data_IF_739520309386
#
_entry.id   IF_739520309386
#
_cell.length_a   1.000
_cell.length_b   1.000
_cell.length_c   1.000
_cell.angle_alpha   90.00
_cell.angle_beta   90.00
_cell.angle_gamma   90.00
#
_symmetry.space_group_name_H-M   'P 1'
#
loop_
_entity.id
_entity.type
_entity.pdbx_description
1 polymer ?
#
# COMPACT_ATOMS: atom_id res chain seq x y z
N UNK A 1 -0.42 -13.58 29.34
CA UNK A 1 -0.95 -14.31 28.73
C UNK A 1 -1.25 -13.96 27.28
N UNK A 2 -0.69 -15.34 26.19
CA UNK A 2 -0.84 -14.96 24.81
C UNK A 2 -1.98 -14.26 24.32
N UNK A 3 -1.48 -13.31 23.79
CA UNK A 3 -2.29 -12.36 22.96
C UNK A 3 -3.23 -11.16 23.12
N UNK A 4 -2.61 -11.31 24.79
CA UNK A 4 -3.29 -10.17 25.69
C UNK A 4 -2.52 -9.23 25.48
N UNK A 5 -1.11 -9.31 26.16
CA UNK A 5 -0.11 -8.04 25.78
C UNK A 5 1.37 -8.60 24.82
N UNK A 6 1.50 -7.31 24.53
CA UNK A 6 2.70 -7.29 23.27
C UNK A 6 3.35 -6.29 23.49
N UNK A 7 4.63 -6.73 23.74
CA UNK A 7 5.92 -5.90 24.09
C UNK A 7 7.12 -6.43 23.20
N UNK A 8 7.65 -5.39 22.06
CA UNK A 8 8.27 -5.38 21.10
C UNK A 8 9.37 -4.29 21.34
N UNK A 9 10.08 -4.88 20.54
CA UNK A 9 12.02 -3.77 20.04
C UNK A 9 12.18 -4.36 18.95
N UNK A 10 12.48 -3.67 18.09
CA UNK A 10 13.15 -3.78 17.18
C UNK A 10 14.27 -2.92 16.27
N UNK A 11 15.24 -3.12 15.64
CA UNK A 11 15.76 -2.33 15.10
C UNK A 11 16.47 -2.53 13.63
N UNK A 12 16.39 -1.62 12.82
CA UNK A 12 16.82 -1.81 11.51
C UNK A 12 18.08 -0.79 10.72
N UNK A 13 18.90 -1.41 9.75
CA UNK A 13 19.57 -0.91 9.04
C UNK A 13 19.99 -1.24 7.54
N UNK A 14 19.73 -0.34 6.89
CA UNK A 14 19.36 -0.93 5.30
C UNK A 14 20.73 -0.85 4.79
N UNK A 15 20.96 -1.51 3.71
CA UNK A 15 21.78 -1.65 2.79
C UNK A 15 22.43 -0.42 2.16
N UNK A 16 23.81 -0.55 2.75
CA UNK A 16 24.67 1.63 2.11
C UNK A 16 24.38 2.49 3.47
N UNK A 17 23.64 2.59 4.26
CA UNK A 17 23.52 3.33 5.24
C UNK A 17 24.54 3.17 6.53
N UNK A 18 24.98 4.36 6.72
CA UNK A 18 26.22 4.27 7.90
C UNK A 18 25.78 3.57 9.04
N UNK A 19 26.56 3.30 9.81
CA UNK A 19 26.51 2.03 11.36
C UNK A 19 27.66 2.89 11.71
N UNK A 20 27.15 3.99 12.48
CA UNK A 20 27.79 5.44 12.94
C UNK A 20 27.01 5.71 14.05
N UNK A 21 27.48 5.95 15.21
CA UNK A 21 26.87 7.19 16.35
C UNK A 21 26.58 8.91 15.86
N UNK A 22 27.65 8.86 14.70
CA UNK A 22 27.65 10.18 14.23
C UNK A 22 26.54 10.22 13.14
N UNK A 23 26.13 9.42 12.80
CA UNK A 23 24.94 10.26 12.11
C UNK A 23 23.02 9.24 13.00
N UNK A 24 23.74 8.18 13.64
CA UNK A 24 22.85 7.70 14.28
C UNK A 24 22.69 7.20 16.03
N UNK A 25 21.71 7.78 16.44
CA UNK A 25 22.09 7.06 18.23
C UNK A 25 22.41 6.10 18.65
N UNK A 26 21.55 5.03 17.69
CA UNK A 26 22.09 3.46 18.50
C UNK A 26 22.43 2.73 17.64
N UNK A 27 23.35 3.59 16.90
CA UNK A 27 24.25 2.74 15.57
C UNK A 27 23.12 2.24 14.48
N UNK A 28 21.88 2.42 14.58
CA UNK A 28 20.89 1.62 13.38
C UNK A 28 20.66 3.05 13.00
N UNK A 29 19.59 2.88 12.16
CA UNK A 29 19.25 3.81 11.11
C UNK A 29 17.80 4.21 11.68
N UNK A 30 17.40 2.86 11.83
CA UNK A 30 15.78 2.85 12.50
C UNK A 30 15.44 2.00 13.88
N UNK A 31 14.78 2.81 14.70
CA UNK A 31 14.26 1.91 16.19
C UNK A 31 12.89 2.26 16.23
N UNK A 32 12.27 0.67 16.58
CA UNK A 32 10.99 0.58 16.77
C UNK A 32 10.37 0.06 18.40
N UNK A 33 9.99 0.32 18.96
CA UNK A 33 9.48 -0.04 20.03
C UNK A 33 7.80 -0.06 20.35
N UNK A 34 6.99 -0.79 21.01
CA UNK A 34 5.38 -1.42 21.52
C UNK A 34 5.19 -1.56 22.58
N UNK A 35 4.57 -1.09 23.85
CA UNK A 35 3.82 -1.77 24.74
C UNK A 35 2.52 -1.70 23.90
N UNK A 36 1.45 -3.17 24.13
CA UNK A 36 0.44 -3.20 23.46
C UNK A 36 -0.54 -3.85 24.66
N UNK A 37 -1.43 -3.49 25.21
CA UNK A 37 -2.32 -4.35 25.75
C UNK A 37 -3.85 -4.54 25.11
N UNK A 38 -4.47 -6.12 25.02
CA UNK A 38 -5.77 -5.95 24.50
C UNK A 38 -6.99 -7.14 25.90
N UNK A 39 -7.88 -6.17 25.69
CA UNK A 39 -8.94 -6.56 26.69
C UNK A 39 -8.17 -6.58 27.84
N UNK A 40 -7.85 -5.41 28.59
CA UNK A 40 -7.38 -4.84 29.61
C UNK A 40 -8.67 -5.52 30.74
N UNK A 41 -10.14 -4.33 30.51
CA UNK A 41 -11.09 -4.83 31.12
C UNK A 41 -12.20 -4.43 30.34
N UNK A 42 -13.24 -4.24 30.90
CA UNK A 42 -14.76 -4.30 30.25
C UNK A 42 -14.86 -3.08 29.61
N UNK A 43 -14.08 -1.97 30.14
CA UNK A 43 -14.30 -0.69 29.42
C UNK A 43 -12.93 -0.40 28.59
N UNK A 44 -12.29 -0.70 28.96
CA UNK A 44 -10.75 -0.12 28.53
C UNK A 44 -10.31 -1.93 27.26
N UNK A 45 -10.48 -1.67 25.99
CA UNK A 45 -10.46 -2.79 24.66
C UNK A 45 -8.84 -2.65 24.40
N UNK A 46 -8.24 -1.84 24.41
CA UNK A 46 -7.13 -1.41 24.04
C UNK A 46 -6.26 -0.47 24.18
N UNK A 47 -5.18 -1.01 24.50
CA UNK A 47 -3.99 0.40 24.86
C UNK A 47 -2.74 0.30 23.92
N UNK A 48 -2.13 0.87 23.64
CA UNK A 48 -0.99 1.00 23.19
C UNK A 48 -0.01 2.47 23.32
N UNK A 49 1.16 2.11 23.66
CA UNK A 49 2.74 2.91 24.16
C UNK A 49 3.93 2.57 22.84
N UNK A 50 3.99 3.82 22.02
CA UNK A 50 5.21 3.42 21.37
C UNK A 50 4.73 3.36 20.24
N UNK A 51 5.24 2.73 18.98
CA UNK A 51 5.38 2.25 17.45
C UNK A 51 4.01 1.78 17.31
N UNK A 52 2.86 2.16 16.27
CA UNK A 52 1.87 1.65 16.32
C UNK A 52 1.21 1.82 15.27
N UNK A 53 -0.03 0.87 14.51
CA UNK A 53 -0.73 1.18 13.61
C UNK A 53 -2.73 1.62 14.07
N UNK A 54 -3.26 2.50 13.17
CA UNK A 54 -4.46 2.88 13.12
C UNK A 54 -5.03 2.87 12.42
N UNK A 55 -6.33 2.11 11.87
CA UNK A 55 -7.22 2.50 10.65
C UNK A 55 -8.27 2.72 10.81
N UNK A 56 -9.22 3.22 10.04
CA UNK A 56 -10.82 3.65 10.19
C UNK A 56 -11.16 3.50 8.79
N UNK A 57 -11.97 2.97 8.36
CA UNK A 57 -13.01 3.12 7.43
C UNK A 57 -12.42 2.24 6.46
N UNK A 58 -12.66 2.49 5.47
CA UNK A 58 -11.95 2.58 4.45
C UNK A 58 -11.13 2.86 3.18
N UNK A 59 -10.26 3.59 4.38
CA UNK A 59 -8.71 4.27 4.19
C UNK A 59 -9.10 5.52 3.64
N UNK A 60 -9.58 6.27 3.54
CA UNK A 60 -9.87 7.21 2.95
C UNK A 60 -9.10 8.45 3.97
N UNK A 61 -9.51 8.65 5.22
CA UNK A 61 -8.29 9.05 5.96
C UNK A 61 -7.37 8.63 6.61
N UNK A 62 -7.52 7.79 7.12
CA UNK A 62 -6.68 6.65 8.30
C UNK A 62 -6.49 5.51 7.84
N UNK A 63 -5.16 4.90 7.04
CA UNK A 63 -4.90 3.20 7.25
C UNK A 63 -3.11 3.19 6.90
N UNK A 64 -2.94 3.41 8.61
CA UNK A 64 -1.63 3.00 8.58
C UNK A 64 -1.45 1.18 8.90
N UNK A 65 -1.17 0.84 7.49
CA UNK A 65 -0.72 -0.52 7.07
C UNK A 65 -0.57 -0.70 5.67
N UNK A 66 -0.06 -2.52 5.25
CA UNK A 66 -0.38 -2.01 3.81
C UNK A 66 -1.40 -1.93 3.39
N UNK A 67 -1.93 -1.25 2.01
CA UNK A 67 -3.13 -0.65 1.36
C UNK A 67 -2.48 -1.41 0.58
N UNK A 68 -3.26 -2.50 -0.22
CA UNK A 68 -3.19 -3.22 -1.20
C UNK A 68 -4.30 -2.90 -1.98
N UNK A 69 -4.24 -2.55 -3.08
CA UNK A 69 -4.91 -2.15 -4.58
C UNK A 69 -5.44 -3.34 -4.77
N UNK A 70 -5.34 -3.03 -6.48
CA UNK A 70 -5.55 -4.20 -7.69
C UNK A 70 -4.58 -5.13 -7.19
N UNK A 71 -5.32 -6.83 -6.86
CA UNK A 71 -4.13 -8.03 -6.37
C UNK A 71 -4.88 -8.90 -7.26
N UNK A 72 -4.79 -10.30 -7.42
CA UNK A 72 -5.27 -11.62 -7.59
C UNK A 72 -6.20 -11.84 -6.84
N UNK A 73 -6.16 -11.52 -5.73
CA UNK A 73 -7.52 -11.60 -4.74
C UNK A 73 -8.93 -10.50 -5.03
N UNK A 74 -9.41 -10.97 -5.83
CA UNK A 74 -10.05 -10.34 -7.11
C UNK A 74 -11.47 -9.85 -5.88
N UNK A 75 -11.53 -10.53 -4.60
CA UNK A 75 -13.01 -9.55 -4.13
C UNK A 75 -12.19 -9.26 -2.36
N UNK A 76 -10.95 -9.19 -2.29
CA UNK A 76 -10.58 -8.64 -1.07
C UNK A 76 -10.02 -6.88 -1.93
N UNK A 77 -11.58 -6.15 -2.27
CA UNK A 77 -11.74 -5.04 -1.88
C UNK A 77 -12.00 -4.05 -1.05
N UNK A 78 -12.92 -4.90 0.07
CA UNK A 78 -12.88 -4.51 1.52
C UNK A 78 -12.11 -4.43 2.18
N UNK A 79 -11.27 -3.22 2.99
CA UNK A 79 -10.53 -3.03 3.93
C UNK A 79 -10.73 -3.57 5.28
N UNK A 80 -10.26 -4.69 5.83
CA UNK A 80 -10.71 -4.78 7.13
C UNK A 80 -9.69 -3.94 8.05
N UNK A 81 -10.39 -2.79 8.57
CA UNK A 81 -10.17 -2.20 9.76
C UNK A 81 -9.93 -3.11 10.89
N UNK A 82 -8.40 -2.56 11.72
CA UNK A 82 -8.00 -3.23 12.90
C UNK A 82 -7.64 -1.69 13.63
N UNK A 83 -8.91 -1.41 14.05
CA UNK A 83 -8.17 0.04 14.71
C UNK A 83 -6.77 0.25 15.02
N UNK A 84 -6.75 -0.22 16.62
CA UNK A 84 -5.39 -0.39 17.10
C UNK A 84 -4.61 -1.20 17.09
N UNK A 85 -3.32 -1.42 16.90
CA UNK A 85 -2.67 -2.59 16.99
C UNK A 85 -1.14 -2.24 16.99
N UNK A 86 0.24 -2.71 17.60
CA UNK A 86 1.37 -2.82 17.60
C UNK A 86 1.94 -2.17 16.57
N UNK A 87 3.00 -1.70 15.93
CA UNK A 87 3.96 -1.75 14.89
C UNK A 87 5.00 -2.83 15.18
N UNK A 88 4.54 -3.80 14.20
CA UNK A 88 5.55 -4.97 14.32
C UNK A 88 6.32 -5.31 13.38
N UNK A 89 6.46 -4.41 12.84
CA UNK A 89 7.03 -3.67 10.80
C UNK A 89 8.66 -2.97 11.60
N UNK A 90 9.55 -3.41 10.80
CA UNK A 90 10.64 -2.43 10.67
C UNK A 90 10.31 -1.25 9.62
N UNK A 91 9.27 -1.05 9.08
CA UNK A 91 9.01 -0.09 8.18
C UNK A 91 8.43 0.94 8.53
N UNK A 92 9.52 1.82 8.24
CA UNK A 92 9.88 3.56 9.11
C UNK A 92 8.41 4.40 9.01
N UNK A 93 7.48 3.88 7.67
CA UNK A 93 6.92 4.99 6.70
C UNK A 93 5.26 4.82 7.64
N UNK A 94 4.95 3.72 7.63
CA UNK A 94 3.34 3.27 7.93
C UNK A 94 3.18 3.29 9.59
N UNK A 95 4.32 3.53 10.27
CA UNK A 95 4.29 3.83 12.02
C UNK A 95 3.60 4.99 12.32
N UNK A 96 2.49 5.15 13.21
CA UNK A 96 2.85 6.16 14.15
C UNK A 96 3.31 5.91 15.64
N UNK A 97 4.16 6.97 16.15
CA UNK A 97 5.00 6.82 17.46
C UNK A 97 3.88 7.66 18.58
N UNK A 98 3.53 7.26 19.39
CA UNK A 98 2.90 8.06 20.86
C UNK A 98 2.07 7.11 21.72
N UNK A 99 0.96 7.19 21.88
CA UNK A 99 0.02 6.52 22.68
C UNK A 99 -1.66 6.66 22.02
N UNK A 100 -2.27 5.43 21.91
CA UNK A 100 -3.46 5.10 21.88
C UNK A 100 -4.55 4.26 22.38
N UNK A 101 -5.78 4.69 22.57
CA UNK A 101 -6.81 4.20 23.45
C UNK A 101 -7.76 3.70 22.68
N UNK A 102 -8.68 2.22 23.10
CA UNK A 102 -9.92 2.05 22.54
C UNK A 102 -10.50 1.78 23.63
N UNK A 103 -12.30 2.18 23.91
CA UNK A 103 -12.97 2.04 24.68
C UNK A 103 -14.26 1.79 24.27
N UNK A 104 -14.65 0.36 24.94
CA UNK A 104 -16.10 0.15 24.87
C UNK A 104 -17.08 1.12 25.99
N UNK A 105 -17.41 2.15 25.49
CA UNK A 105 -18.22 3.41 26.02
C UNK A 105 -19.65 2.90 26.16
N UNK A 106 -19.88 2.17 25.23
CA UNK A 106 -21.55 1.32 25.47
C UNK A 106 -21.52 0.21 25.19
N UNK A 107 -22.92 -0.67 24.55
CA UNK A 107 -23.14 -1.85 24.06
C UNK A 107 -22.60 -1.73 22.78
N UNK A 108 -21.89 -2.74 22.16
CA UNK A 108 -22.16 -2.24 20.86
C UNK A 108 -21.08 -0.99 20.31
N UNK A 109 -20.56 -0.29 21.10
CA UNK A 109 -20.55 1.09 21.07
C UNK A 109 -18.36 1.09 21.24
N UNK A 110 -17.65 1.43 20.97
CA UNK A 110 -16.18 1.64 20.99
C UNK A 110 -15.98 3.24 20.56
N UNK A 111 -14.58 4.24 21.53
CA UNK A 111 -14.12 5.01 21.17
C UNK A 111 -12.90 4.24 21.06
N UNK A 112 -12.27 5.01 20.08
CA UNK A 112 -11.00 5.43 20.30
C UNK A 112 -10.01 6.57 20.03
N UNK A 113 -8.83 6.69 20.46
CA UNK A 113 -8.78 8.26 20.41
C UNK A 113 -6.85 8.17 20.07
N UNK A 114 -6.18 8.48 19.78
CA UNK A 114 -5.05 8.56 19.48
C UNK A 114 -3.96 10.12 19.40
N UNK A 115 -2.47 9.72 19.72
CA UNK A 115 -1.59 11.11 19.11
C UNK A 115 -0.03 10.45 18.94
N UNK A 116 0.02 11.10 18.14
CA UNK A 116 1.47 10.95 17.59
C UNK A 116 2.34 11.95 17.25
N UNK A 117 3.46 11.63 17.76
CA UNK A 117 4.78 12.41 17.55
C UNK A 117 5.84 11.83 16.97
N UNK A 118 5.82 12.45 15.31
CA UNK A 118 7.28 11.90 14.59
C UNK A 118 8.12 12.56 13.94
N UNK A 119 9.21 12.19 13.88
CA UNK A 119 9.67 13.03 12.92
C UNK A 119 9.63 11.59 11.14
N UNK A 120 9.39 12.78 10.64
CA UNK A 120 9.90 12.25 8.85
C UNK A 120 10.33 13.09 8.36
N UNK A 121 11.34 12.20 6.84
CA UNK A 121 12.30 13.12 6.12
C UNK A 121 11.27 13.65 5.02
N UNK A 122 11.88 14.65 4.75
CA UNK A 122 11.05 15.83 4.30
C UNK A 122 12.51 16.41 3.33
N UNK A 123 12.03 17.31 1.62
CA UNK A 123 13.24 17.42 1.00
C UNK A 123 13.12 18.82 1.20
N UNK A 124 14.15 19.91 1.53
CA UNK A 124 14.20 21.00 2.33
C UNK A 124 14.18 21.84 0.94
N UNK A 125 13.95 22.64 1.13
CA UNK A 125 13.52 23.92 0.25
C UNK A 125 14.88 24.97 0.67
N UNK A 126 16.11 24.81 0.54
CA UNK A 126 16.84 26.45 1.14
C UNK A 126 16.95 27.50 -0.33
N UNK A 127 16.12 28.79 0.37
CA UNK A 127 15.69 29.58 -0.78
C UNK A 127 17.76 30.61 -0.76
N UNK A 128 17.94 31.06 -2.30
CA UNK A 128 18.69 31.10 -2.46
C UNK A 128 19.19 32.63 -1.49
N UNK A 129 18.68 32.79 -0.86
CA UNK A 129 18.90 34.24 0.03
C UNK A 129 18.81 33.94 1.66
N UNK A 130 19.64 34.32 2.23
CA UNK A 130 19.91 33.92 3.62
C UNK A 130 19.08 35.55 4.34
N UNK A 131 17.96 35.45 4.36
CA UNK A 131 17.46 36.27 5.45
C UNK A 131 16.81 35.99 6.68
N UNK A 132 17.35 35.81 7.58
CA UNK A 132 17.35 35.37 9.50
C UNK A 132 16.18 34.75 9.56
N UNK A 133 15.06 35.09 8.76
CA UNK A 133 13.63 34.79 9.47
C UNK A 133 12.73 34.09 8.03
N UNK A 134 12.87 33.77 7.44
CA UNK A 134 12.34 32.84 6.12
C UNK A 134 11.95 31.18 7.30
N UNK A 135 10.43 31.16 7.09
CA UNK A 135 9.62 30.43 7.10
C UNK A 135 10.31 29.24 6.47
N UNK A 136 11.02 28.17 7.18
CA UNK A 136 11.43 26.69 6.85
C UNK A 136 10.40 25.48 5.88
N UNK A 137 10.49 25.71 4.61
CA UNK A 137 9.81 25.11 3.48
C UNK A 137 10.50 23.67 2.95
N UNK A 138 9.28 22.62 3.01
CA UNK A 138 9.69 21.44 2.38
C UNK A 138 8.86 21.25 1.37
N UNK A 139 9.29 21.03 0.16
CA UNK A 139 9.00 20.35 -1.12
C UNK A 139 8.01 19.35 -1.13
N UNK A 140 8.17 18.04 -0.77
CA UNK A 140 7.67 16.84 -0.18
C UNK A 140 8.32 16.10 1.25
N UNK A 141 7.39 14.86 1.65
CA UNK A 141 7.66 14.26 2.57
C UNK A 141 8.51 13.03 1.99
N UNK A 142 9.21 12.51 2.39
CA UNK A 142 9.77 11.64 1.52
C UNK A 142 9.29 10.26 2.39
N UNK A 143 9.43 9.03 1.33
CA UNK A 143 8.07 7.59 1.86
C UNK A 143 9.19 6.77 1.24
N UNK A 144 10.53 6.87 1.68
CA UNK A 144 11.71 5.53 1.30
C UNK A 144 12.55 4.62 2.56
N UNK A 145 12.59 6.23 3.08
CA UNK A 145 12.87 5.80 4.36
C UNK A 145 14.67 5.21 4.20
N UNK A 146 15.48 5.64 3.53
CA UNK A 146 16.49 5.66 3.00
C UNK A 146 17.43 6.73 3.33
N UNK A 147 18.86 6.48 3.78
CA UNK A 147 20.12 7.28 4.38
C UNK A 147 21.03 6.57 3.73
N UNK A 148 21.58 6.58 2.77
CA UNK A 148 22.80 6.27 2.22
C UNK A 148 23.79 7.42 1.29
N UNK A 149 22.98 8.75 0.99
CA UNK A 149 23.64 9.39 0.74
C UNK A 149 23.64 10.93 1.10
N UNK A 150 24.51 11.55 1.55
CA UNK A 150 24.80 12.67 2.35
C UNK A 150 23.30 13.64 2.22
N UNK A 151 22.67 13.88 0.86
CA UNK A 151 21.33 14.25 0.85
C UNK A 151 20.19 13.96 1.19
N UNK A 152 19.89 12.30 1.34
CA UNK A 152 19.23 11.27 2.53
C UNK A 152 19.05 11.59 4.05
N UNK A 153 20.51 11.60 3.72
CA UNK A 153 20.83 11.87 6.05
C UNK A 153 20.53 13.29 6.10
N UNK A 154 20.70 14.50 4.93
CA UNK A 154 20.58 15.40 5.92
C UNK A 154 18.57 16.25 5.69
N UNK A 155 18.32 15.19 5.08
CA UNK A 155 16.73 15.23 4.96
C UNK A 155 15.93 13.73 5.76
N UNK A 156 16.78 13.25 6.83
CA UNK A 156 16.91 12.26 7.92
C UNK A 156 15.76 13.13 9.25
N UNK A 157 14.65 12.80 9.68
CA UNK A 157 13.69 13.53 10.36
C UNK A 157 13.35 15.26 10.57
N UNK A 158 13.85 15.41 9.39
CA UNK A 158 13.74 16.83 8.75
C UNK A 158 12.49 17.70 8.99
N UNK A 159 11.41 16.71 9.36
CA UNK A 159 10.36 17.29 9.39
C UNK A 159 9.30 16.61 11.01
N UNK A 160 9.18 17.94 11.88
CA UNK A 160 8.49 17.39 12.91
C UNK A 160 6.67 17.00 12.84
N UNK A 161 6.27 16.14 12.33
CA UNK A 161 4.34 15.86 12.73
C UNK A 161 4.03 15.64 13.73
N UNK A 162 3.04 16.12 13.72
CA UNK A 162 1.77 15.76 14.83
C UNK A 162 0.63 15.34 14.37
N UNK A 163 0.46 13.80 14.94
CA UNK A 163 -0.89 13.40 14.31
C UNK A 163 -2.04 12.91 15.54
N UNK A 164 -3.15 13.67 15.44
CA UNK A 164 -4.06 13.24 16.44
C UNK A 164 -5.29 12.63 15.84
N UNK A 165 -5.87 11.46 16.02
CA UNK A 165 -7.65 11.06 15.72
C UNK A 165 -8.57 10.63 16.26
N UNK A 166 -9.25 10.20 16.25
CA UNK A 166 -10.32 9.62 17.15
C UNK A 166 -11.66 8.81 16.26
N UNK A 167 -12.44 7.72 16.41
CA UNK A 167 -13.35 6.98 15.65
C UNK A 167 -14.06 6.99 16.73
N UNK A 168 -15.19 7.00 16.52
CA UNK A 168 -16.60 6.52 17.42
C UNK A 168 -17.33 5.54 16.30
N UNK A 169 -17.62 4.10 16.88
CA UNK A 169 -18.15 3.31 16.14
C UNK A 169 -19.16 2.59 17.01
N UNK A 170 -19.93 2.42 16.24
CA UNK A 170 -21.43 1.19 16.41
C UNK A 170 -21.27 0.24 15.37
N UNK A 171 -21.11 -1.06 16.02
CA UNK A 171 -21.03 -2.35 15.67
C UNK A 171 -22.38 -3.32 16.22
N UNK A 172 -23.18 -3.38 15.35
CA UNK A 172 -24.13 -4.09 15.75
C UNK A 172 -24.03 -5.52 14.60
N UNK A 173 -24.98 -6.74 14.89
CA UNK A 173 -25.02 -7.83 14.08
C UNK A 173 -25.31 -7.72 12.87
N UNK A 174 -25.92 -6.39 12.30
CA UNK A 174 -26.18 -6.73 11.04
C UNK A 174 -25.70 -5.09 10.16
N UNK A 175 -25.18 -4.61 11.17
CA UNK A 175 -25.18 -2.98 10.74
C UNK A 175 -23.79 -2.44 11.25
N UNK A 176 -22.89 -2.04 10.85
CA UNK A 176 -21.98 -0.57 11.21
C UNK A 176 -21.98 0.91 11.12
N UNK A 177 -21.32 1.56 12.06
CA UNK A 177 -20.89 2.87 11.48
C UNK A 177 -19.77 3.42 12.28
N UNK A 178 -19.25 3.87 11.47
CA UNK A 178 -18.01 5.18 12.30
C UNK A 178 -18.07 6.48 11.59
N UNK A 179 -17.91 6.99 12.60
CA UNK A 179 -17.30 8.68 12.73
C UNK A 179 -15.75 8.66 13.00
N UNK A 180 -15.33 9.06 11.73
CA UNK A 180 -13.55 9.03 12.35
C UNK A 180 -13.29 10.64 11.80
N UNK A 181 -11.88 10.97 12.19
CA UNK A 181 -11.36 12.64 12.37
C UNK A 181 -9.84 12.25 12.41
N UNK A 182 -9.41 12.72 11.93
CA UNK A 182 -7.32 12.76 11.81
C UNK A 182 -7.15 14.30 11.76
N UNK A 183 -6.56 15.21 12.29
CA UNK A 183 -5.54 16.07 12.21
C UNK A 183 -4.18 15.90 12.48
N UNK A 184 -3.52 16.14 11.17
CA UNK A 184 -2.13 16.63 11.44
C UNK A 184 -1.67 18.17 11.33
N UNK A 185 -0.18 18.16 11.77
CA UNK A 185 0.61 19.41 11.74
C UNK A 185 1.84 19.01 11.85
N UNK A 186 2.14 20.16 11.10
CA UNK A 186 3.61 19.95 10.70
C UNK A 186 4.28 20.98 11.27
N UNK A 187 5.39 21.05 11.72
CA UNK A 187 6.32 22.30 12.05
C UNK A 187 6.82 23.41 10.80
N UNK A 188 6.91 22.80 9.65
CA UNK A 188 7.53 23.21 8.58
C UNK A 188 6.38 23.21 7.40
N UNK A 189 5.86 24.01 6.39
CA UNK A 189 5.09 24.20 5.58
C UNK A 189 5.60 23.53 4.52
N UNK A 190 4.78 22.27 4.11
CA UNK A 190 4.30 21.74 2.69
C UNK A 190 4.10 22.91 1.83
N UNK A 191 5.30 22.84 0.73
CA UNK A 191 5.16 23.43 -0.60
C UNK A 191 5.47 22.51 -1.70
N UNK A 192 4.42 21.45 -2.33
CA UNK A 192 4.99 21.19 -3.38
C UNK A 192 5.62 22.24 -4.52
N UNK A 193 6.47 21.40 -5.26
CA UNK A 193 7.72 21.92 -6.54
C UNK A 193 6.05 22.85 -7.49
N UNK A 194 6.16 23.60 -8.07
CA UNK A 194 5.48 24.51 -9.36
C UNK A 194 5.16 23.40 -10.44
N UNK A 195 5.07 22.30 -10.13
CA UNK A 195 4.35 21.77 -11.67
C UNK A 195 2.75 21.60 -11.94
N UNK A 196 2.69 21.32 -12.88
CA UNK A 196 1.33 21.54 -13.34
C UNK A 196 0.29 20.65 -12.97
N UNK A 197 1.10 19.31 -12.42
CA UNK A 197 -0.04 18.16 -11.49
C UNK A 197 0.10 18.25 -10.58
N UNK A 198 0.78 19.12 -9.37
CA UNK A 198 1.09 19.15 -7.78
C UNK A 198 0.27 19.93 -7.54
N UNK A 199 -0.40 21.16 -8.64
CA UNK A 199 -1.40 22.21 -8.06
C UNK A 199 -2.14 21.83 -7.24
N UNK A 200 -3.13 21.03 -6.90
CA UNK A 200 -3.54 20.46 -5.77
C UNK A 200 -3.29 19.85 -4.84
N UNK A 201 -2.16 19.70 -4.66
CA UNK A 201 -1.31 18.45 -3.65
C UNK A 201 -1.90 19.25 -2.42
N UNK A 202 -1.68 19.07 -1.07
CA UNK A 202 -1.72 19.45 -0.02
C UNK A 202 -0.36 20.51 0.17
N UNK A 203 -1.17 21.34 0.55
CA UNK A 203 0.20 22.84 1.18
C UNK A 203 -0.06 23.20 2.31
N UNK A 204 0.87 23.78 2.88
CA UNK A 204 0.47 24.46 4.10
C UNK A 204 1.10 23.71 5.42
N UNK A 205 0.81 23.89 6.99
CA UNK A 205 1.24 23.14 7.73
C UNK A 205 -0.05 22.49 8.57
N UNK A 206 -1.10 22.49 8.38
CA UNK A 206 -2.46 21.81 9.15
C UNK A 206 -3.23 21.33 7.81
N UNK A 207 -3.49 19.64 8.39
CA UNK A 207 -4.65 19.06 7.82
C UNK A 207 -5.78 18.28 8.54
N UNK A 208 -6.65 18.67 8.24
CA UNK A 208 -8.05 17.85 9.13
C UNK A 208 -9.05 17.22 8.25
N UNK A 209 -9.18 16.32 8.33
CA UNK A 209 -10.19 15.18 7.44
C UNK A 209 -11.12 14.90 8.49
N UNK A 210 -12.62 14.62 7.85
CA UNK A 210 -13.23 13.77 8.85
C UNK A 210 -14.05 13.05 7.76
N UNK A 211 -14.08 11.85 8.35
CA UNK A 211 -15.26 10.76 7.60
C UNK A 211 -16.60 9.71 8.41
N UNK A 212 -17.04 9.80 7.17
CA UNK A 212 -17.94 8.82 8.14
C UNK A 212 -18.23 7.06 7.30
N UNK A 213 -18.06 5.98 7.87
CA UNK A 213 -17.53 4.93 7.12
C UNK A 213 -19.28 4.08 7.71
N UNK A 214 -19.27 2.82 6.70
CA UNK A 214 -20.46 1.80 6.95
C UNK A 214 -20.30 0.53 6.73
N UNK A 215 -21.03 -0.33 7.17
CA UNK A 215 -21.08 -1.95 6.82
C UNK A 215 -22.46 -2.63 6.72
N UNK A 216 -23.09 -3.34 6.14
CA UNK A 216 -23.95 -3.54 6.29
C UNK A 216 -24.35 -4.44 5.32
N UNK A 217 -24.97 -5.85 6.60
CA UNK A 217 -24.82 -7.41 6.12
C UNK A 217 -26.18 -7.67 5.87
N UNK A 218 -26.44 -7.70 4.85
CA UNK A 218 -27.63 -8.19 4.18
C UNK A 218 -27.53 -9.62 3.57
N UNK A 219 -28.38 -10.66 3.81
CA UNK A 219 -27.84 -12.16 4.18
C UNK A 219 -26.57 -12.66 2.84
N UNK A 220 -26.85 -12.44 1.69
CA UNK A 220 -25.35 -13.25 0.88
C UNK A 220 -24.91 -11.58 0.36
N UNK A 221 -25.23 -10.65 0.98
CA UNK A 221 -24.05 -9.18 -0.08
C UNK A 221 -24.26 -8.55 1.25
N UNK A 222 -23.16 -7.66 1.58
CA UNK A 222 -21.88 -7.32 2.32
C UNK A 222 -21.59 -5.44 1.45
N UNK A 223 -22.64 -4.46 2.13
CA UNK A 223 -22.29 -3.10 1.26
C UNK A 223 -21.56 -2.31 1.98
N UNK A 224 -20.40 -1.84 1.78
CA UNK A 224 -19.52 -1.09 2.34
C UNK A 224 -18.90 0.22 1.91
N UNK A 225 -18.75 0.97 2.82
CA UNK A 225 -18.21 2.55 2.03
C UNK A 225 -17.78 3.36 3.45
N UNK A 226 -17.02 4.59 2.65
CA UNK A 226 -16.21 5.39 3.61
C UNK A 226 -16.90 6.79 2.88
N UNK A 227 -17.24 8.25 3.34
CA UNK A 227 -17.22 9.60 2.79
C UNK A 227 -16.45 10.25 3.90
N UNK A 228 -15.46 11.04 3.21
CA UNK A 228 -14.46 11.79 3.66
C UNK A 228 -14.39 13.12 2.99
N UNK A 229 -14.37 13.92 3.97
CA UNK A 229 -14.39 15.71 4.05
C UNK A 229 -12.59 16.17 4.21
N UNK A 230 -12.55 17.12 3.31
CA UNK A 230 -11.56 17.68 3.93
C UNK A 230 -11.97 19.60 4.31
N UNK A 231 -10.48 20.34 4.72
CA UNK A 231 -11.01 21.60 4.73
C UNK A 231 -11.31 22.47 3.72
N UNK A 232 -10.65 21.45 2.52
CA UNK A 232 -10.79 22.59 1.04
C UNK A 232 -12.82 21.72 0.56
N UNK A 233 -13.42 21.40 1.57
CA UNK A 233 -14.84 21.64 1.50
C UNK A 233 -15.18 20.18 -0.17
N UNK A 234 -13.92 19.19 -0.31
CA UNK A 234 -13.82 18.34 -1.47
C UNK A 234 -14.45 17.21 -0.52
N UNK A 235 -15.41 16.48 -1.24
CA UNK A 235 -15.70 15.13 -0.89
C UNK A 235 -15.13 13.94 -1.38
N UNK A 236 -14.45 13.17 -1.08
CA UNK A 236 -13.99 11.99 -1.71
C UNK A 236 -15.00 10.73 -0.96
N UNK A 237 -15.19 10.11 -1.93
CA UNK A 237 -16.09 8.57 -1.67
C UNK A 237 -15.35 7.35 -2.38
N UNK A 238 -15.47 6.14 -1.62
CA UNK A 238 -15.40 4.71 -1.97
C UNK A 238 -16.54 4.21 -1.50
N UNK A 239 -17.48 3.48 -2.10
CA UNK A 239 -18.29 2.01 -1.99
C UNK A 239 -18.38 1.36 -2.31
N UNK A 240 -18.76 -0.29 -2.03
CA UNK A 240 -18.59 -0.95 -2.39
C UNK A 240 -19.63 -2.34 -2.11
N UNK A 241 -19.81 -3.14 -2.98
CA UNK A 241 -20.37 -4.35 -2.40
C UNK A 241 -19.70 -5.93 -2.76
N UNK A 242 -19.86 -6.71 -1.49
CA UNK A 242 -19.36 -8.43 -1.58
C UNK A 242 -20.52 -8.87 -1.96
N UNK A 243 -20.86 -9.88 -2.77
CA UNK A 243 -22.06 -10.50 -3.26
C UNK A 243 -21.45 -11.74 -3.24
N UNK A 244 -22.44 -12.93 -2.20
CA UNK A 244 -22.37 -14.10 -2.96
C UNK A 244 -23.27 -14.51 -3.47
N UNK A 245 -23.27 -14.84 -4.45
CA UNK A 245 -24.26 -15.09 -6.07
C UNK A 245 -24.46 -16.84 -5.85
N UNK A 246 -23.48 -17.35 -5.46
CA UNK A 246 -23.72 -18.98 -5.29
C UNK A 246 -22.23 -19.71 -4.64
N UNK A 247 -22.32 -20.70 -3.50
CA UNK A 247 -21.52 -21.23 -2.84
C UNK A 247 -20.20 -21.08 -3.62
N UNK A 248 -19.80 -21.30 -4.47
CA UNK A 248 -18.74 -21.52 -5.58
C UNK A 248 -18.20 -20.30 -6.19
N UNK A 249 -19.24 -18.74 -6.44
CA UNK A 249 -19.27 -17.70 -7.14
C UNK A 249 -19.46 -16.44 -6.24
N UNK A 250 -17.96 -15.91 -5.83
CA UNK A 250 -18.43 -14.71 -5.66
C UNK A 250 -18.52 -13.47 -6.10
N UNK A 251 -18.69 -12.43 -5.66
CA UNK A 251 -18.36 -10.99 -7.19
C UNK A 251 -17.85 -9.78 -5.95
N UNK A 252 -17.57 -9.10 -6.63
CA UNK A 252 -17.04 -7.81 -6.01
C UNK A 252 -17.41 -6.68 -6.46
N UNK A 253 -17.84 -5.24 -6.49
CA UNK A 253 -18.18 -4.51 -6.64
C UNK A 253 -17.66 -2.96 -6.30
N UNK A 254 -17.13 -2.53 -6.69
CA UNK A 254 -16.41 -0.72 -5.95
C UNK A 254 -16.58 0.43 -6.52
N UNK A 255 -17.27 0.85 -6.41
CA UNK A 255 -17.00 2.44 -6.96
C UNK A 255 -16.10 3.88 -6.05
N UNK A 256 -15.24 4.24 -6.79
CA UNK A 256 -14.95 5.56 -6.41
C UNK A 256 -14.65 6.74 -6.74
N UNK A 257 -14.59 7.75 -5.84
CA UNK A 257 -14.69 9.05 -6.35
C UNK A 257 -13.96 9.64 -5.67
N UNK A 258 -12.50 10.42 -5.87
CA UNK A 258 -11.51 10.99 -5.10
C UNK A 258 -11.32 12.57 -5.81
N UNK A 259 -11.89 13.51 -6.20
CA UNK A 259 -11.90 15.11 -6.16
C UNK A 259 -10.24 14.95 -6.28
N UNK A 260 -9.92 15.93 -7.56
CA UNK A 260 -8.35 16.51 -7.38
C UNK A 260 -8.08 17.59 -6.30
N UNK A 261 -8.93 18.33 -5.60
CA UNK A 261 -8.54 18.82 -4.42
C UNK A 261 -8.64 18.11 -2.67
N UNK A 262 -9.69 16.86 -3.36
CA UNK A 262 -9.32 15.96 -1.78
C UNK A 262 -7.16 15.76 -1.53
N UNK A 263 -7.55 15.64 -0.39
CA UNK A 263 -5.91 15.00 0.48
C UNK A 263 -6.35 14.47 1.45
N UNK A 264 -5.24 13.44 1.66
CA UNK A 264 -5.31 13.05 2.88
C UNK A 264 -4.00 12.34 3.33
N UNK A 265 -3.06 12.87 4.60
CA UNK A 265 -1.67 12.09 4.74
C UNK A 265 -1.78 10.69 4.99
N UNK A 266 -2.43 10.27 5.37
CA UNK A 266 -2.60 8.84 6.17
C UNK A 266 -3.48 8.05 5.32
N UNK A 267 -4.26 8.68 4.24
CA UNK A 267 -5.00 8.10 3.60
C UNK A 267 -4.56 6.95 2.18
N UNK A 268 -5.11 5.40 2.40
CA UNK A 268 -4.78 4.40 1.62
C UNK A 268 -6.18 3.36 1.06
N UNK A 269 -6.71 4.27 0.58
CA UNK A 269 -7.67 4.17 -0.54
C UNK A 269 -7.63 2.85 -1.63
N UNK A 270 -8.72 1.91 -1.81
CA UNK A 270 -8.57 1.08 -3.52
C UNK A 270 -8.28 2.43 -4.50
N UNK A 271 -7.29 2.48 -5.13
CA UNK A 271 -7.48 3.19 -6.59
C UNK A 271 -6.27 2.57 -6.41
N UNK A 272 -5.99 2.98 -8.08
CA UNK A 272 -4.81 2.58 -9.33
C UNK A 272 -3.90 3.67 -8.64
N UNK A 273 -3.48 5.04 -8.34
CA UNK A 273 -2.74 5.81 -7.89
C UNK A 273 -2.32 5.22 -6.20
N UNK A 274 -0.98 5.77 -5.92
CA UNK A 274 -0.76 5.67 -4.47
C UNK A 274 -1.75 7.03 -3.36
N UNK A 275 -1.87 7.62 -4.33
CA UNK A 275 -2.50 8.76 -3.47
C UNK A 275 -3.81 9.12 -3.83
N UNK A 276 -4.62 9.31 -2.22
CA UNK A 276 -5.98 9.17 -2.18
C UNK A 276 -6.51 10.72 -3.03
N UNK A 277 -5.90 10.93 -4.59
CA UNK A 277 -6.78 12.63 -4.91
C UNK A 277 -6.95 11.98 -6.37
N UNK A 278 -7.77 12.56 -7.38
CA UNK A 278 -7.94 12.75 -8.63
C UNK A 278 -8.30 11.47 -9.34
N UNK A 279 -9.09 10.99 -8.79
CA UNK A 279 -9.42 9.61 -9.39
C UNK A 279 -10.87 9.51 -9.39
N UNK A 280 -11.54 8.82 -10.25
CA UNK A 280 -12.78 8.15 -10.47
C UNK A 280 -12.91 7.10 -10.85
N UNK A 281 -13.45 6.04 -10.56
CA UNK A 281 -13.11 4.82 -11.54
C UNK A 281 -14.14 3.58 -10.84
N UNK A 282 -14.36 2.75 -11.49
CA UNK A 282 -15.10 1.27 -11.13
C UNK A 282 -14.27 0.00 -11.27
N UNK A 283 -14.66 -0.76 -10.18
CA UNK A 283 -14.05 -1.94 -10.36
C UNK A 283 -15.06 -3.43 -9.83
N UNK A 284 -14.90 -4.13 -10.94
CA UNK A 284 -15.43 -5.21 -10.72
C UNK A 284 -14.96 -6.37 -11.15
N UNK A 285 -14.69 -7.70 -10.00
CA UNK A 285 -13.89 -8.53 -9.41
C UNK A 285 -15.06 -9.89 -9.26
N UNK A 286 -13.99 -10.97 -9.54
CA UNK A 286 -15.12 -12.32 -9.47
C UNK A 286 -13.83 -13.67 -8.73
N UNK A 287 -14.37 -14.42 -8.34
CA UNK A 287 -13.27 -15.51 -7.56
C UNK A 287 -14.83 -16.38 -7.72
N UNK A 288 -14.34 -17.92 -8.63
CA UNK A 288 -15.13 -18.97 -9.11
C UNK A 288 -14.57 -20.02 -8.83
N UNK A 289 -15.05 -21.31 -7.71
CA UNK A 289 -14.43 -22.32 -7.71
C UNK A 289 -15.42 -23.24 -8.62
N UNK A 290 -14.93 -23.44 -9.52
CA UNK A 290 -15.47 -24.63 -10.11
C UNK A 290 -15.43 -26.06 -9.38
N UNK A 291 -14.39 -26.10 -8.55
CA UNK A 291 -14.25 -27.28 -7.77
C UNK A 291 -13.30 -26.79 -6.34
N UNK A 292 -12.59 -27.89 -5.43
CA UNK A 292 -12.29 -27.36 -4.91
C UNK A 292 -11.03 -27.53 -4.93
N UNK A 293 -10.18 -27.56 -5.96
CA UNK A 293 -8.97 -27.71 -6.75
C UNK A 293 -8.81 -26.47 -7.97
N UNK A 294 -10.06 -25.81 -8.13
CA UNK A 294 -10.12 -25.13 -9.48
C UNK A 294 -9.97 -23.93 -8.90
N UNK A 295 -9.86 -22.76 -8.53
CA UNK A 295 -9.90 -21.20 -8.56
C UNK A 295 -9.39 -20.43 -9.70
N UNK A 296 -10.68 -19.64 -10.21
CA UNK A 296 -11.00 -18.77 -11.53
C UNK A 296 -10.85 -17.16 -10.72
N UNK A 297 -9.65 -16.19 -10.63
CA UNK A 297 -9.84 -15.22 -10.59
C UNK A 297 -9.56 -13.94 -11.47
N UNK A 298 -10.87 -13.34 -11.75
CA UNK A 298 -10.83 -12.35 -12.40
C UNK A 298 -11.55 -11.14 -11.97
N UNK A 299 -11.01 -9.81 -12.62
CA UNK A 299 -11.30 -8.43 -12.66
C UNK A 299 -11.11 -7.27 -13.71
N UNK A 300 -12.17 -6.75 -13.87
CA UNK A 300 -11.61 -5.09 -14.31
C UNK A 300 -12.02 -4.77 -13.66
N UNK A 301 -11.09 -3.50 -14.35
CA UNK A 301 -11.11 -1.78 -13.50
C UNK A 301 -10.77 -0.79 -14.95
N UNK A 302 -12.03 0.19 -14.27
CA UNK A 302 -11.97 1.16 -14.91
C UNK A 302 -11.63 2.66 -14.61
N UNK A 303 -10.78 3.63 -15.03
CA UNK A 303 -10.08 4.90 -14.30
C UNK A 303 -10.17 5.98 -14.96
N UNK A 304 -10.18 7.31 -14.24
CA UNK A 304 -9.70 8.44 -15.00
C UNK A 304 -9.41 9.37 -13.73
N UNK A 305 -8.40 10.53 -14.44
CA UNK A 305 -7.86 11.33 -13.89
C UNK A 305 -8.47 12.52 -14.41
N UNK A 306 -9.50 13.44 -13.52
CA UNK A 306 -9.57 15.08 -13.91
C UNK A 306 -8.83 15.92 -14.30
N UNK A 307 -7.24 15.68 -13.78
CA UNK A 307 -6.46 16.38 -13.63
C UNK A 307 -5.16 16.10 -13.96
N UNK A 308 -4.09 16.61 -14.65
CA UNK A 308 -2.60 16.16 -14.94
C UNK A 308 -2.37 14.76 -13.70
N UNK A 309 -1.08 14.33 -14.26
CA UNK A 309 -0.47 13.25 -13.43
C UNK A 309 0.56 13.19 -13.54
N UNK A 310 1.85 12.50 -12.60
CA UNK A 310 3.21 12.70 -13.25
C UNK A 310 3.34 11.65 -14.46
N UNK A 311 2.56 11.31 -15.07
CA UNK A 311 2.79 10.48 -16.38
C UNK A 311 2.06 11.00 -17.53
N UNK A 312 0.79 12.38 -17.07
CA UNK A 312 -0.05 12.33 -18.00
C UNK A 312 0.16 14.04 -17.68
N UNK A 313 0.07 14.57 -18.72
CA UNK A 313 0.36 16.21 -18.71
C UNK A 313 -1.22 16.89 -19.20
N UNK A 314 -2.51 15.83 -19.14
CA UNK A 314 -3.19 16.41 -19.40
C UNK A 314 -4.47 15.20 -18.05
N UNK A 315 -6.07 15.85 -18.73
CA UNK A 315 -6.99 14.98 -17.86
C UNK A 315 -6.73 13.21 -18.59
N UNK A 316 -6.19 12.45 -17.75
CA UNK A 316 -6.35 10.90 -18.64
C UNK A 316 -7.30 9.58 -18.08
N UNK A 317 -7.02 8.26 -18.51
CA UNK A 317 -8.08 7.37 -18.59
C UNK A 317 -7.37 6.46 -18.59
N UNK A 318 -7.54 5.06 -17.67
CA UNK A 318 -7.18 4.17 -18.29
C UNK A 318 -7.81 2.46 -17.69
N UNK A 319 -7.71 1.45 -18.06
CA UNK A 319 -8.27 0.37 -17.88
C UNK A 319 -6.99 -0.48 -17.28
N UNK A 320 -7.44 -1.48 -16.38
CA UNK A 320 -6.83 -3.22 -16.17
C UNK A 320 -7.76 -4.50 -15.75
N UNK A 321 -7.10 -5.21 -16.53
CA UNK A 321 -8.02 -6.50 -16.48
C UNK A 321 -6.93 -7.83 -15.77
N UNK A 322 -7.67 -8.53 -15.14
CA UNK A 322 -6.78 -9.96 -14.75
C UNK A 322 -7.47 -11.35 -15.19
N UNK A 323 -6.82 -12.26 -14.96
CA UNK A 323 -7.57 -13.37 -15.09
C UNK A 323 -6.37 -14.37 -14.62
N UNK A 324 -6.99 -15.29 -13.55
CA UNK A 324 -5.68 -16.21 -13.02
C UNK A 324 -6.42 -17.40 -12.73
N UNK A 325 -5.88 -18.43 -13.60
CA UNK A 325 -6.44 -19.55 -13.15
C UNK A 325 -5.12 -20.26 -12.47
N UNK A 326 -6.06 -20.81 -11.12
CA UNK A 326 -4.79 -21.40 -10.32
C UNK A 326 -5.45 -23.03 -9.95
N UNK A 327 -4.47 -23.75 -10.10
CA UNK A 327 -4.95 -25.30 -9.47
C UNK A 327 -4.27 -25.96 -8.40
N UNK A 328 -4.71 -26.33 -7.24
CA UNK A 328 -4.20 -26.47 -6.13
C UNK A 328 -4.71 -27.81 -5.27
N UNK A 329 -3.83 -28.36 -5.48
CA UNK A 329 -3.58 -29.79 -4.51
C UNK A 329 -3.19 -30.12 -3.49
N UNK A 330 -3.91 -29.76 -2.22
CA UNK A 330 -3.32 -29.48 -0.89
C UNK A 330 -2.24 -30.51 -0.50
N UNK A 331 -0.93 -29.75 -0.55
CA UNK A 331 0.33 -30.04 0.23
C UNK A 331 1.28 -30.63 -0.89
N UNK A 332 0.47 -31.06 -2.16
CA UNK A 332 1.27 -31.48 -3.13
C UNK A 332 1.77 -30.15 -4.37
N UNK A 333 0.18 -29.44 -4.79
CA UNK A 333 0.74 -28.43 -5.58
C UNK A 333 -0.10 -27.49 -5.32
N UNK A 334 0.48 -26.50 -6.20
CA UNK A 334 0.27 -25.04 -6.46
C UNK A 334 0.72 -24.33 -7.58
N UNK A 335 -0.35 -24.36 -8.65
CA UNK A 335 0.05 -23.83 -9.94
C UNK A 335 -0.79 -23.07 -10.63
N UNK A 336 -0.10 -22.01 -10.80
CA UNK A 336 -1.10 -20.68 -12.07
C UNK A 336 -0.92 -20.11 -13.12
N UNK A 337 -1.40 -19.80 -13.45
CA UNK A 337 -1.13 -18.91 -15.28
C UNK A 337 -2.41 -17.89 -14.98
N UNK A 338 -1.85 -16.76 -14.93
CA UNK A 338 -2.16 -14.99 -14.86
C UNK A 338 -1.84 -14.64 -16.21
N UNK A 339 -2.78 -13.86 -16.63
CA UNK A 339 -2.94 -13.15 -17.72
C UNK A 339 -3.41 -11.31 -16.91
N UNK A 340 -2.33 -10.45 -17.67
CA UNK A 340 -3.11 -8.87 -17.22
C UNK A 340 -2.56 -8.04 -18.04
N UNK A 341 -3.92 -7.28 -18.22
CA UNK A 341 -3.74 -6.26 -19.29
C UNK A 341 -3.96 -4.85 -18.31
N UNK A 342 -2.97 -3.79 -19.01
CA UNK A 342 -3.00 -2.58 -18.53
C UNK A 342 -2.96 -1.52 -19.90
N UNK A 343 -4.31 -0.69 -20.02
CA UNK A 343 -4.00 0.68 -20.58
C UNK A 343 -3.97 1.70 -19.70
N UNK A 344 -3.15 2.59 -20.47
CA UNK A 344 -3.40 4.17 -19.61
C UNK A 344 -2.10 4.87 -20.62
N UNK A 345 -3.52 6.28 -20.28
CA UNK A 345 -2.86 7.15 -21.27
C UNK A 345 -1.48 8.18 -20.64
N UNK A 346 -0.45 8.28 -21.05
CA UNK A 346 1.13 9.11 -21.24
C UNK A 346 1.03 10.13 -21.89
N UNK A 347 1.58 10.99 -21.40
CA UNK A 347 2.30 12.15 -22.25
C UNK A 347 3.52 11.40 -23.41
N UNK A 348 3.36 11.53 -24.79
CA UNK A 348 3.77 11.61 -25.35
C UNK A 348 5.77 12.31 -25.43
N UNK A 349 6.68 11.75 -25.77
CA UNK A 349 7.88 12.11 -25.79
C UNK A 349 8.05 13.16 -26.98
N UNK A 350 6.92 14.01 -27.78
CA UNK A 350 7.19 14.65 -29.12
C UNK A 350 7.19 16.19 -28.89
N UNK A 351 8.28 16.89 -29.39
CA UNK A 351 8.84 18.23 -28.57
C UNK A 351 7.15 18.83 -29.53
N UNK A 352 6.16 18.65 -29.11
CA UNK A 352 4.63 19.35 -29.55
C UNK A 352 4.29 21.13 -28.08
N UNK A 353 4.22 21.70 -28.61
CA UNK A 353 4.06 22.77 -27.83
C UNK A 353 2.76 22.45 -27.19
N UNK A 354 1.92 21.62 -27.76
CA UNK A 354 0.36 21.13 -26.78
C UNK A 354 0.97 19.22 -26.62
N UNK A 355 1.46 19.07 -25.60
CA UNK A 355 1.41 17.29 -25.10
C UNK A 355 0.14 16.42 -25.33
N UNK A 356 0.54 15.32 -26.48
CA UNK A 356 -0.19 14.73 -26.66
C UNK A 356 -0.52 13.62 -25.72
N UNK A 357 -1.37 13.15 -25.37
CA UNK A 357 -1.54 11.83 -25.12
C UNK A 357 -1.96 10.69 -25.63
N UNK A 358 -1.03 10.06 -25.34
CA UNK A 358 -0.78 8.07 -25.84
C UNK A 358 -1.24 7.17 -25.51
N UNK A 359 -2.21 6.00 -25.84
CA UNK A 359 -1.88 5.06 -24.73
C UNK A 359 -0.38 4.61 -24.77
N UNK A 360 -0.25 3.78 -23.38
CA UNK A 360 0.78 2.62 -22.89
C UNK A 360 -0.14 1.76 -22.72
N UNK A 361 0.35 0.41 -23.05
CA UNK A 361 -0.50 -0.89 -23.26
C UNK A 361 0.84 -1.77 -22.53
N UNK A 362 0.19 -2.68 -21.77
CA UNK A 362 1.07 -3.67 -21.76
C UNK A 362 -0.02 -4.98 -21.01
N UNK A 363 0.92 -6.11 -21.18
CA UNK A 363 0.35 -7.05 -21.27
C UNK A 363 1.49 -8.47 -20.20
N UNK A 364 0.71 -9.11 -19.53
CA UNK A 364 1.57 -9.63 -18.68
C UNK A 364 1.44 -10.85 -18.38
N UNK A 365 1.76 -11.55 -18.78
CA UNK A 365 1.69 -13.37 -18.51
C UNK A 365 2.54 -13.76 -17.76
N UNK A 366 2.09 -14.39 -16.92
CA UNK A 366 2.69 -15.45 -16.00
C UNK A 366 2.40 -16.71 -15.47
N UNK A 367 3.26 -17.74 -15.78
CA UNK A 367 3.22 -18.97 -15.17
C UNK A 367 4.09 -19.61 -13.93
N UNK A 368 3.00 -19.78 -12.93
CA UNK A 368 4.24 -19.80 -11.58
C UNK A 368 3.76 -21.59 -11.45
N UNK A 369 4.47 -22.76 -10.83
CA UNK A 369 4.40 -24.09 -10.96
C UNK A 369 4.61 -24.08 -9.06
N UNK A 370 4.56 -24.94 -8.41
CA UNK A 370 5.54 -25.17 -7.00
C UNK A 370 4.72 -26.67 -6.65
N UNK A 371 5.98 -27.51 -6.24
CA UNK A 371 5.79 -29.01 -6.02
C UNK A 371 6.00 -29.22 -4.98
N UNK A 372 5.36 -29.86 -3.94
CA UNK A 372 6.62 -30.54 -2.25
C UNK A 372 6.70 -31.73 -3.30
N UNK A 373 7.95 -31.70 -2.82
CA UNK A 373 8.44 -33.57 -3.10
C UNK A 373 8.95 -34.31 -2.15
N UNK A 374 8.53 -34.84 -1.62
CA UNK A 374 7.97 -35.35 -0.13
C UNK A 374 8.28 -34.47 1.29
N UNK A 375 8.56 -34.68 2.26
CA UNK A 375 8.50 -33.98 2.86
C UNK A 375 9.28 -33.04 3.52
N UNK A 376 10.04 -32.62 3.01
CA UNK A 376 11.41 -31.66 2.93
C UNK A 376 11.51 -31.04 2.00
N UNK A 377 11.63 -31.24 0.79
CA UNK A 377 12.22 -30.20 -0.43
C UNK A 377 10.51 -30.01 -1.00
N UNK A 378 10.75 -29.13 -1.71
CA UNK A 378 9.58 -27.58 -2.44
C UNK A 378 10.63 -27.53 -4.03
N UNK A 379 10.28 -28.00 -4.83
CA UNK A 379 10.60 -27.21 -6.50
C UNK A 379 9.68 -26.02 -6.55
N UNK A 380 10.18 -25.12 -7.12
CA UNK A 380 9.16 -23.63 -7.59
C UNK A 380 10.21 -23.19 -9.00
N UNK A 381 9.29 -23.19 -10.09
CA UNK A 381 9.38 -22.49 -11.29
C UNK A 381 8.43 -21.63 -11.95
N UNK A 382 8.86 -20.72 -11.96
CA UNK A 382 8.04 -19.13 -12.69
C UNK A 382 8.99 -19.15 -14.07
N UNK A 383 8.12 -18.53 -14.92
CA UNK A 383 8.11 -18.25 -15.81
C UNK A 383 7.05 -16.54 -16.28
N UNK A 384 7.76 -15.28 -16.33
CA UNK A 384 7.06 -14.15 -17.04
C UNK A 384 7.41 -13.74 -17.83
N UNK A 385 6.06 -13.25 -18.85
CA UNK A 385 6.62 -12.63 -20.20
C UNK A 385 5.82 -11.51 -20.00
N UNK A 386 6.18 -10.21 -20.10
CA UNK A 386 5.91 -8.62 -20.47
C UNK A 386 5.99 -8.24 -21.74
N UNK A 387 4.53 -7.77 -22.50
CA UNK A 387 4.77 -7.08 -24.03
C UNK A 387 4.11 -5.69 -23.39
N UNK A 388 5.25 -4.51 -23.95
CA UNK A 388 4.71 -3.36 -23.26
C UNK A 388 4.76 -2.47 -24.64
N UNK A 389 3.71 -1.78 -25.22
CA UNK A 389 3.26 -0.73 -26.35
C UNK A 389 4.04 0.61 -25.49
N UNK A 390 4.70 1.23 -26.01
CA UNK A 390 5.03 2.62 -25.90
C UNK A 390 4.84 3.76 -26.85
N UNK A 391 4.23 4.82 -26.49
CA UNK A 391 4.15 6.32 -27.41
C UNK A 391 5.18 5.83 -28.51
N UNK A 392 3.97 6.19 -29.75
CA UNK A 392 4.74 5.95 -31.10
C UNK A 392 5.58 4.24 -31.58
N UNK A 393 4.04 3.37 -31.46
CA UNK A 393 4.24 1.92 -31.61
C UNK A 393 6.10 1.41 -31.15
N UNK A 394 6.85 1.61 -30.63
CA UNK A 394 7.88 1.05 -30.04
C UNK A 394 7.29 -0.10 -28.80
N UNK A 395 7.68 -0.93 -29.11
CA UNK A 395 7.66 -2.47 -28.45
C UNK A 395 8.62 -2.87 -27.26
N UNK A 396 8.23 -2.99 -26.33
CA UNK A 396 9.32 -4.09 -25.55
C UNK A 396 8.80 -5.52 -25.25
N UNK A 397 9.63 -5.83 -25.41
CA UNK A 397 9.51 -7.82 -24.82
C UNK A 397 10.47 -7.81 -23.80
N UNK A 398 9.60 -8.57 -22.21
CA UNK A 398 10.87 -8.84 -21.38
C UNK A 398 10.44 -9.92 -20.64
N UNK A 399 11.51 -10.66 -20.41
CA UNK A 399 10.98 -12.24 -19.62
C UNK A 399 11.68 -12.07 -17.96
N UNK A 400 11.58 -13.11 -17.37
CA UNK A 400 11.90 -13.92 -16.20
C UNK A 400 11.49 -15.24 -16.29
N UNK A 401 12.66 -16.04 -16.33
CA UNK A 401 12.39 -17.02 -15.77
C UNK A 401 13.65 -17.66 -14.42
N UNK A 402 12.72 -18.29 -13.60
CA UNK A 402 13.30 -19.08 -12.68
C UNK A 402 13.11 -20.20 -12.44
N UNK A 403 14.09 -21.09 -11.90
CA UNK A 403 14.07 -22.66 -10.92
C UNK A 403 14.34 -22.31 -9.33
N UNK A 404 13.74 -22.78 -8.97
CA UNK A 404 14.22 -22.93 -7.26
C UNK A 404 14.15 -24.05 -6.30
N UNK A 405 14.79 -24.36 -5.88
CA UNK A 405 14.83 -26.00 -4.73
C UNK A 405 14.95 -25.47 -3.07
N UNK A 406 14.04 -25.73 -2.51
CA UNK A 406 13.57 -25.50 -1.16
C UNK A 406 13.75 -26.29 -0.55
N UNK A 407 14.53 -26.66 0.32
CA UNK A 407 14.68 -27.57 1.82
C UNK A 407 14.48 -26.72 2.93
N UNK A 408 13.39 -28.07 3.72
CA UNK A 408 13.06 -27.59 4.89
C UNK A 408 13.04 -28.69 5.72
N UNK A 409 13.88 -29.35 6.39
CA UNK A 409 13.99 -30.69 7.17
C UNK A 409 12.83 -30.29 8.68
N UNK A 410 11.86 -31.16 8.55
CA UNK A 410 10.76 -31.04 9.87
C UNK A 410 11.98 -31.43 11.16
N UNK A 411 11.41 -30.52 12.26
CA UNK A 411 12.33 -30.79 13.19
C UNK A 411 13.89 -30.37 13.22
N UNK A 412 14.27 -29.89 12.05
CA UNK A 412 15.92 -29.29 11.87
C UNK A 412 15.55 -27.99 12.34
N UNK A 413 16.76 -27.38 12.57
CA UNK A 413 16.78 -26.05 12.75
C UNK A 413 17.36 -25.03 11.28
N UNK A 414 17.76 -25.88 10.19
CA UNK A 414 18.45 -25.66 8.61
C UNK A 414 17.11 -25.82 8.10
N UNK A 415 16.72 -24.62 7.44
CA UNK A 415 16.72 -24.38 6.72
C UNK A 415 17.16 -23.86 5.36
N UNK A 416 17.01 -24.31 3.82
CA UNK A 416 17.71 -23.41 2.69
C UNK A 416 17.28 -23.44 1.33
N UNK A 417 17.66 -22.88 0.52
CA UNK A 417 16.93 -22.86 -1.15
C UNK A 417 18.36 -22.35 -1.59
N UNK A 418 17.85 -23.01 -3.05
CA UNK A 418 18.65 -22.59 -4.47
C UNK A 418 18.06 -22.15 -5.42
N UNK A 419 18.16 -20.80 -6.04
CA UNK A 419 17.32 -20.30 -7.00
C UNK A 419 18.39 -19.90 -7.99
N UNK A 420 18.07 -20.40 -9.45
CA UNK A 420 18.09 -20.09 -10.69
C UNK A 420 17.62 -19.30 -11.07
N UNK A 421 17.87 -18.19 -11.96
CA UNK A 421 16.85 -16.90 -12.49
C UNK A 421 17.65 -16.85 -13.74
N UNK A 422 17.07 -16.71 -15.28
CA UNK A 422 17.46 -15.73 -16.40
C UNK A 422 16.75 -15.01 -17.06
N UNK A 423 16.86 -13.87 -16.83
CA UNK A 423 16.21 -12.80 -17.38
C UNK A 423 17.00 -11.84 -18.23
N UNK A 424 15.91 -10.82 -19.54
CA UNK A 424 16.02 -9.84 -20.13
C UNK A 424 15.03 -9.03 -19.82
N UNK A 425 14.86 -7.77 -19.16
CA UNK A 425 14.53 -7.09 -19.21
C UNK A 425 14.56 -5.54 -20.19
N UNK A 426 13.94 -5.01 -20.95
CA UNK A 426 14.77 -3.88 -21.68
C UNK A 426 14.36 -2.83 -21.09
N UNK A 427 13.64 -2.28 -20.40
CA UNK A 427 13.60 -0.90 -19.52
C UNK A 427 13.33 -1.22 -18.36
N UNK A 428 12.87 -0.01 -17.27
CA UNK A 428 12.31 0.25 -16.59
C UNK A 428 11.44 0.12 -16.09
N UNK A 429 10.31 0.26 -17.70
CA UNK A 429 8.94 0.37 -17.85
C UNK A 429 8.72 -0.80 -18.05
N UNK A 430 8.97 -2.11 -18.60
CA UNK A 430 8.97 -3.22 -18.70
C UNK A 430 9.52 -4.13 -17.38
N UNK A 431 9.99 -3.86 -16.32
CA UNK A 431 10.33 -4.30 -15.47
C UNK A 431 9.39 -5.63 -14.55
N UNK A 432 10.38 -6.63 -14.33
CA UNK A 432 9.30 -7.45 -13.53
C UNK A 432 10.11 -7.99 -12.38
N UNK A 433 9.11 -8.38 -10.71
CA UNK A 433 9.29 -7.70 -9.93
C UNK A 433 8.88 -9.58 -9.42
N UNK A 434 10.01 -10.16 -8.82
CA UNK A 434 10.16 -11.11 -8.01
C UNK A 434 10.32 -11.28 -6.82
N UNK A 435 10.03 -11.99 -6.10
CA UNK A 435 9.83 -12.50 -4.29
C UNK A 435 11.06 -13.30 -4.25
N UNK A 436 11.86 -12.79 -3.17
CA UNK A 436 13.07 -13.93 -3.19
C UNK A 436 12.70 -14.06 -1.24
N UNK A 437 13.36 -15.62 -0.94
CA UNK A 437 14.03 -15.75 -0.18
C UNK A 437 14.52 -15.04 0.78
N UNK A 438 14.42 -14.50 1.48
CA UNK A 438 16.09 -13.76 2.78
C UNK A 438 15.97 -14.18 4.17
N UNK A 439 16.36 -13.54 4.79
CA UNK A 439 16.25 -13.65 6.18
C UNK A 439 15.24 -13.52 7.03
N UNK A 440 15.04 -13.74 8.12
CA UNK A 440 13.96 -13.85 8.76
C UNK A 440 13.24 -12.25 9.13
N UNK A 441 12.13 -12.48 8.89
CA UNK A 441 11.40 -11.06 8.86
C UNK A 441 12.04 -9.92 7.68
N UNK A 442 12.31 -9.96 7.01
CA UNK A 442 12.93 -9.21 5.86
C UNK A 442 11.90 -9.82 4.54
N UNK A 443 11.18 -9.00 3.42
CA UNK A 443 10.74 -9.74 2.24
C UNK A 443 11.40 -8.77 0.90
N UNK A 444 12.16 -9.58 0.54
CA UNK A 444 12.47 -9.09 -0.90
C UNK A 444 11.22 -8.88 -1.75
N UNK A 445 11.02 -7.68 -1.97
CA UNK A 445 10.72 -8.02 -3.34
C UNK A 445 11.54 -7.43 -4.66
N UNK A 446 12.49 -8.14 -5.38
CA UNK A 446 13.36 -7.80 -6.53
C UNK A 446 12.57 -7.54 -7.51
N UNK A 447 13.32 -5.91 -7.89
CA UNK A 447 13.34 -5.57 -9.25
C UNK A 447 13.92 -6.08 -10.53
N UNK A 448 13.74 -6.46 -11.53
CA UNK A 448 15.02 -7.06 -12.14
C UNK A 448 15.02 -6.13 -13.62
N UNK A 449 15.82 -6.07 -14.16
CA UNK A 449 16.01 -4.76 -15.30
C UNK A 449 17.31 -5.29 -16.10
N UNK A 450 17.52 -4.46 -17.47
CA UNK A 450 18.64 -5.00 -18.09
C UNK A 450 18.51 -6.98 -18.14
N UNK A 451 20.14 -7.47 -19.02
CA UNK A 451 19.73 -8.65 -18.90
C UNK A 451 20.96 -9.65 -18.19
N UNK A 452 20.39 -10.95 -17.45
CA UNK A 452 21.83 -11.59 -16.87
C UNK A 452 20.68 -12.62 -16.42
N UNK A 453 21.62 -13.49 -15.22
CA UNK A 453 21.38 -14.07 -14.85
C UNK A 453 21.67 -14.03 -13.12
N UNK A 454 20.74 -14.75 -12.16
CA UNK A 454 20.84 -14.39 -10.80
C UNK A 454 20.96 -15.65 -10.11
N UNK A 455 21.96 -16.40 -9.11
CA UNK A 455 21.86 -17.26 -8.02
C UNK A 455 21.35 -17.42 -6.81
#
# INVERSE_FOLDING_TARGET
>A
VPGRVSIGFGMEKDAGEPFSRKYNDLFFDFTTFHIYLENVNKLVKRVVIGDFQASAGQGLILFSGYGFGKSAFTTAVKKNERSLRPSTSLNEINALRGAGVELNIAKNTSFMVFGSIRRSDGNAIIPDSIENDQEQIISSLQMAGLHRTLSEIEDKGYVKQITAGSTLKYAGTKFSIGINTVYDKLDKSLQPSDRGYNKYYFSGKEALNSSVDYTYFLRNVVLFGETAVNPAKSIATVNGALIGLHPKVSLALMFRHLPKEYYSLHGKVFSDQTATTNETGFYIGTEIKPSPRFVINAYADFYKHSWPTFQADGPSEGNSYLIKLSYQKRKKWDTYIQFRYQSEQVTGTNDVLIPALFSREKADIRFHFNRKVGNYLAWSSRFDYVHLILPGDNTENSYLMYQELWARPLGKPFSGFIRFAVFNVESYQSRIYSYEHYMAYDSRNLQFEGIGNRF
#
